data_IF_974950905571
#
_entry.id   IF_974950905571
#
_cell.length_a   1.000
_cell.length_b   1.000
_cell.length_c   1.000
_cell.angle_alpha   90.00
_cell.angle_beta   90.00
_cell.angle_gamma   90.00
#
_symmetry.space_group_name_H-M   'P 1'
#
loop_
_entity.id
_entity.type
_entity.pdbx_description
1 polymer ?
#
# COMPACT_ATOMS: atom_id res chain seq x y z
N UNK A 1 -7.06 -25.45 11.17
CA UNK A 1 -7.10 -25.82 10.06
C UNK A 1 -8.08 -24.66 9.11
N UNK A 2 -7.36 -24.07 8.96
CA UNK A 2 -8.28 -22.69 8.19
C UNK A 2 -8.72 -22.82 7.22
N UNK A 3 -9.89 -22.75 6.53
CA UNK A 3 -11.12 -23.14 5.56
C UNK A 3 -10.66 -21.84 4.67
N UNK A 4 -9.39 -21.23 4.49
CA UNK A 4 -9.16 -19.51 3.44
C UNK A 4 -9.35 -20.27 1.83
N UNK A 5 -9.81 -21.30 1.42
CA UNK A 5 -10.14 -22.51 0.37
C UNK A 5 -10.89 -21.12 -0.48
N UNK A 6 -9.88 -20.35 -1.10
CA UNK A 6 -10.78 -19.64 -2.28
C UNK A 6 -11.49 -18.32 -2.07
N UNK A 7 -11.54 -18.23 -0.97
CA UNK A 7 -12.02 -16.60 -1.25
C UNK A 7 -10.64 -15.34 -1.14
N UNK A 8 -11.39 -14.59 -1.52
CA UNK A 8 -10.48 -13.36 -2.02
C UNK A 8 -10.21 -12.45 -1.09
N UNK A 9 -9.13 -11.43 -1.00
CA UNK A 9 -8.28 -10.94 0.08
C UNK A 9 -8.12 -9.81 -0.16
N UNK A 10 -7.87 -9.26 1.04
CA UNK A 10 -7.25 -7.61 0.75
C UNK A 10 -5.42 -8.01 0.85
N UNK A 11 -4.56 -8.02 0.05
CA UNK A 11 -3.59 -7.34 0.37
C UNK A 11 -3.13 -6.23 0.26
N UNK A 12 -1.72 -5.98 0.97
CA UNK A 12 -1.43 -4.52 1.23
C UNK A 12 -0.13 -5.01 1.76
N UNK A 13 0.55 -4.28 0.51
CA UNK A 13 1.87 -3.86 0.82
C UNK A 13 2.18 -2.70 2.23
N UNK A 14 3.36 -2.77 2.71
CA UNK A 14 3.30 -1.53 3.81
C UNK A 14 5.22 -1.26 3.57
N UNK A 15 5.94 -0.52 4.40
CA UNK A 15 7.22 -0.35 4.76
C UNK A 15 7.78 1.06 3.71
N UNK A 16 8.99 1.26 4.00
CA UNK A 16 9.54 2.93 3.76
C UNK A 16 9.31 3.21 2.64
N UNK A 17 9.45 4.45 2.17
CA UNK A 17 9.67 4.84 1.11
C UNK A 17 10.65 4.77 -0.10
N UNK A 18 10.17 4.04 -0.93
CA UNK A 18 11.42 4.12 -2.07
C UNK A 18 11.55 2.78 -1.87
N UNK A 19 10.90 1.51 -0.76
CA UNK A 19 11.20 0.73 -1.17
C UNK A 19 10.75 -0.66 -1.99
N UNK A 20 9.90 -0.14 -3.24
CA UNK A 20 9.40 -0.42 -4.32
C UNK A 20 8.23 -0.68 -4.17
N UNK A 21 7.30 -0.56 -3.05
CA UNK A 21 5.85 -1.41 -3.16
C UNK A 21 5.31 -0.56 -4.29
N UNK A 22 5.03 0.02 -4.76
CA UNK A 22 4.70 0.70 -5.79
C UNK A 22 5.01 -0.14 -7.33
N UNK A 23 6.08 -0.07 -7.33
CA UNK A 23 6.44 -1.01 -8.12
C UNK A 23 6.23 -2.72 -8.92
N UNK A 24 6.37 -2.91 -7.21
CA UNK A 24 5.87 -4.57 -7.26
C UNK A 24 4.79 -4.87 -7.54
N UNK A 25 3.17 -3.84 -6.97
CA UNK A 25 1.99 -3.92 -6.87
C UNK A 25 1.61 -3.46 -8.01
N UNK A 26 2.27 -2.26 -9.13
CA UNK A 26 2.18 -2.90 -10.63
C UNK A 26 2.43 -4.13 -11.55
N UNK A 27 3.54 -4.48 -11.28
CA UNK A 27 3.94 -5.46 -12.02
C UNK A 27 2.86 -6.78 -11.92
N UNK A 28 1.91 -6.80 -10.39
CA UNK A 28 1.31 -7.51 -9.57
C UNK A 28 -0.05 -7.21 -10.87
N UNK A 29 -0.72 -6.19 -11.04
CA UNK A 29 -1.51 -5.88 -11.35
C UNK A 29 -1.72 -5.76 -13.11
N UNK A 30 -0.42 -5.48 -13.66
CA UNK A 30 0.05 -5.65 -15.16
C UNK A 30 -0.07 -7.13 -15.30
N UNK A 31 0.48 -8.04 -14.40
CA UNK A 31 0.12 -9.87 -15.06
C UNK A 31 -0.70 -10.30 -14.64
N UNK A 32 -1.40 -9.94 -13.24
CA UNK A 32 -2.77 -10.94 -13.27
C UNK A 32 -4.01 -9.41 -13.48
N UNK A 33 -4.23 -8.86 -14.45
CA UNK A 33 -4.95 -8.06 -14.42
C UNK A 33 -6.89 -8.14 -14.16
N UNK A 34 -6.79 -9.76 -14.70
CA UNK A 34 -7.98 -10.46 -14.89
C UNK A 34 -8.03 -10.65 -12.92
N UNK A 35 -7.42 -10.80 -12.23
CA UNK A 35 -7.79 -11.67 -11.04
C UNK A 35 -7.25 -10.59 -9.70
N UNK A 36 -6.22 -9.65 -10.25
CA UNK A 36 -5.58 -8.49 -9.06
C UNK A 36 -6.35 -7.45 -9.42
N UNK A 37 -6.63 -6.26 -8.69
CA UNK A 37 -6.93 -4.83 -8.78
C UNK A 37 -6.80 -4.23 -7.77
N UNK A 38 -6.19 -3.02 -8.03
CA UNK A 38 -5.71 -2.41 -6.88
C UNK A 38 -7.23 -1.16 -6.18
N UNK A 39 -7.65 -0.81 -5.18
CA UNK A 39 -8.77 -0.45 -4.52
C UNK A 39 -8.13 1.07 -5.24
N UNK A 40 -9.10 2.52 -5.75
CA UNK A 40 -8.51 3.16 -5.67
C UNK A 40 -8.96 4.03 -4.82
N UNK A 41 -8.24 5.06 -4.18
CA UNK A 41 -8.10 5.91 -2.81
C UNK A 41 -9.03 7.07 -3.09
N UNK A 42 -9.18 7.69 -1.84
CA UNK A 42 -9.56 9.12 -2.47
C UNK A 42 -8.47 9.97 -1.36
N UNK A 43 -8.55 11.15 -1.85
CA UNK A 43 -7.68 11.98 -1.86
C UNK A 43 -7.99 13.59 -1.50
N UNK A 44 -7.46 14.69 -1.33
CA UNK A 44 -8.00 16.16 -1.34
C UNK A 44 -7.31 16.88 -1.93
N UNK A 45 -6.06 15.98 -2.32
CA UNK A 45 -4.71 16.72 -2.67
C UNK A 45 -5.59 17.02 -4.32
N UNK A 46 -5.26 18.22 -4.72
CA UNK A 46 -5.49 18.72 -6.34
C UNK A 46 -4.87 17.27 -7.57
N UNK A 47 -5.71 16.80 -8.47
CA UNK A 47 -5.13 16.46 -9.42
C UNK A 47 -3.68 16.75 -10.10
N UNK A 48 -3.23 15.98 -10.28
CA UNK A 48 -1.44 16.22 -11.20
C UNK A 48 -2.30 16.44 -12.97
N UNK A 49 -1.42 16.88 -13.77
CA UNK A 49 -1.80 17.37 -14.99
C UNK A 49 -2.37 15.67 -15.93
N UNK A 50 -1.53 14.75 -15.60
CA UNK A 50 -1.67 13.22 -15.83
C UNK A 50 -2.82 12.66 -15.45
N UNK A 51 -3.35 12.82 -14.24
CA UNK A 51 -4.14 12.32 -13.33
C UNK A 51 -5.22 12.38 -13.78
N UNK A 52 -6.48 11.24 -13.73
CA UNK A 52 -8.16 11.01 -13.70
C UNK A 52 -8.64 10.84 -12.47
N UNK A 53 -9.81 11.28 -12.74
CA UNK A 53 -10.54 11.53 -11.18
C UNK A 53 -11.29 9.33 -11.22
N UNK A 54 -11.48 8.82 -10.16
CA UNK A 54 -11.99 7.60 -10.74
C UNK A 54 -10.91 6.51 -11.56
N UNK A 55 -9.91 6.63 -11.35
CA UNK A 55 -8.90 6.39 -11.93
C UNK A 55 -7.18 6.06 -11.09
N UNK A 56 -6.87 6.84 -10.67
CA UNK A 56 -5.46 7.22 -10.42
C UNK A 56 -6.06 7.55 -8.74
N UNK A 57 -6.83 8.73 -8.42
CA UNK A 57 -7.59 8.56 -7.30
C UNK A 57 -9.48 8.99 -7.47
N UNK A 58 -10.18 9.11 -6.33
CA UNK A 58 -11.77 9.69 -6.32
C UNK A 58 -10.39 11.33 -5.44
N UNK A 59 -10.55 12.23 -6.09
CA UNK A 59 -10.35 13.46 -6.20
C UNK A 59 -11.51 14.29 -5.28
N UNK A 60 -11.55 14.38 -4.14
CA UNK A 60 -12.58 14.88 -3.60
C UNK A 60 -12.30 16.14 -2.74
N UNK A 61 -13.83 16.86 -1.89
CA UNK A 61 -12.70 18.24 -1.16
C UNK A 61 -12.93 17.63 -0.03
N UNK A 62 -11.82 18.56 1.16
CA UNK A 62 -11.94 18.12 2.35
C UNK A 62 -13.27 18.54 3.28
N UNK A 63 -14.49 19.54 3.36
CA UNK A 63 -15.77 18.92 3.51
C UNK A 63 -15.97 16.84 3.21
N UNK A 64 -16.05 16.48 2.21
CA UNK A 64 -16.53 15.38 1.22
C UNK A 64 -15.70 14.62 2.20
N UNK A 65 -14.60 14.84 2.27
CA UNK A 65 -13.38 13.77 2.98
C UNK A 65 -13.43 13.22 4.82
N UNK A 66 -13.63 14.79 5.36
CA UNK A 66 -14.36 14.79 6.59
C UNK A 66 -15.27 14.37 7.16
N UNK A 67 -16.33 14.19 6.37
CA UNK A 67 -17.96 13.86 6.14
C UNK A 67 -18.04 11.97 5.93
N UNK A 68 -17.17 11.66 4.97
CA UNK A 68 -16.94 10.07 4.82
C UNK A 68 -15.85 9.68 6.46
N UNK A 69 -15.64 10.24 6.40
CA UNK A 69 -14.41 9.68 7.89
C UNK A 69 -15.83 9.50 9.17
N UNK A 70 -16.58 10.99 9.07
CA UNK A 70 -17.09 11.00 10.07
C UNK A 70 -18.56 10.03 10.19
N UNK A 71 -18.74 9.52 8.81
CA UNK A 71 -19.64 8.39 8.64
C UNK A 71 -19.00 7.01 8.60
N UNK A 72 -17.59 6.93 9.22
CA UNK A 72 -17.23 5.17 9.11
C UNK A 72 -16.94 4.92 8.02
N UNK A 73 -16.92 5.78 6.71
CA UNK A 73 -17.00 5.14 4.68
C UNK A 73 -15.58 4.59 5.13
N UNK A 74 -14.13 5.04 6.03
CA UNK A 74 -13.05 4.76 5.46
C UNK A 74 -12.54 3.22 6.13
N UNK A 75 -11.66 3.13 5.69
CA UNK A 75 -11.21 1.44 6.48
C UNK A 75 -9.90 1.45 6.91
N UNK A 76 -9.18 2.88 5.95
CA UNK A 76 -8.24 3.98 6.43
C UNK A 76 -7.87 4.91 6.15
N UNK A 77 -7.49 5.79 6.82
CA UNK A 77 -7.11 7.21 6.62
C UNK A 77 -5.69 7.65 6.96
N UNK A 78 -5.28 9.10 6.33
CA UNK A 78 -3.92 9.58 7.07
C UNK A 78 -4.30 10.78 6.55
N UNK A 79 -3.36 12.07 7.09
CA UNK A 79 -3.68 12.87 6.66
C UNK A 79 -1.48 13.14 6.33
N UNK A 80 -1.29 13.93 5.28
CA UNK A 80 0.12 13.97 4.72
C UNK A 80 -0.14 14.90 3.72
N UNK A 81 1.33 15.60 4.49
CA UNK A 81 1.38 16.82 3.54
C UNK A 81 0.13 18.29 3.04
N UNK A 82 -0.40 18.10 4.28
CA UNK A 82 -1.81 18.93 4.26
C UNK A 82 -2.80 18.05 3.50
N UNK A 83 -2.93 17.32 3.19
CA UNK A 83 -3.71 16.59 2.26
C UNK A 83 -4.29 15.45 2.77
N UNK A 84 -5.00 14.93 3.09
CA UNK A 84 -6.20 13.49 3.05
C UNK A 84 -5.93 12.51 2.23
N UNK A 85 -5.49 11.67 2.59
CA UNK A 85 -5.74 10.03 1.68
C UNK A 85 -6.43 8.92 2.89
N UNK A 86 -6.94 8.18 2.11
CA UNK A 86 -7.63 7.03 2.49
C UNK A 86 -7.94 6.12 1.10
N UNK A 87 -8.24 4.80 2.12
CA UNK A 87 -9.88 4.10 1.45
C UNK A 87 -10.65 3.30 2.01
N UNK A 88 -11.86 3.69 0.94
CA UNK A 88 -12.91 3.48 1.62
C UNK A 88 -13.47 1.84 1.46
N UNK A 89 -14.32 1.16 2.49
CA UNK A 89 -15.11 0.05 2.56
C UNK A 89 -15.43 -0.15 1.31
N UNK A 90 -15.91 0.37 0.56
CA UNK A 90 -17.15 0.10 -0.92
C UNK A 90 -15.47 0.33 -1.81
N UNK A 91 -14.63 0.84 -1.64
CA UNK A 91 -13.79 0.74 -3.16
C UNK A 91 -13.07 -0.33 -2.43
N UNK A 92 -12.50 -1.07 -1.52
CA UNK A 92 -12.06 -2.31 -1.89
C UNK A 92 -13.19 -3.36 -1.68
N UNK A 93 -14.76 -3.49 -1.36
CA UNK A 93 -15.86 -4.26 -1.56
C UNK A 93 -15.98 -3.79 -2.94
N UNK A 94 -16.03 -3.37 -3.80
CA UNK A 94 -15.68 -3.48 -5.32
C UNK A 94 -15.24 -4.10 -5.83
N UNK A 95 -13.43 -4.02 -5.78
CA UNK A 95 -12.90 -5.41 -6.29
C UNK A 95 -13.05 -6.13 -5.97
N UNK A 96 -13.30 -6.83 -4.84
CA UNK A 96 -13.68 -8.32 -4.14
C UNK A 96 -15.19 -8.75 -4.80
N UNK A 97 -16.14 -7.62 -5.03
CA UNK A 97 -17.28 -8.28 -5.74
C UNK A 97 -16.88 -8.70 -7.27
N UNK A 98 -16.11 -7.49 -7.92
CA UNK A 98 -15.95 -8.00 -9.43
C UNK A 98 -14.96 -9.21 -9.26
N UNK A 99 -14.66 -10.07 -8.37
CA UNK A 99 -14.43 -11.16 -8.13
C UNK A 99 -13.01 -11.27 -8.20
N UNK A 100 -11.68 -9.95 -7.62
CA UNK A 100 -10.29 -10.13 -8.12
C UNK A 100 -10.08 -9.91 -6.67
N UNK A 101 -8.87 -10.32 -5.89
CA UNK A 101 -8.05 -9.86 -5.00
C UNK A 101 -7.71 -8.52 -5.10
N UNK A 102 -8.21 -7.67 -3.99
CA UNK A 102 -8.15 -6.24 -3.99
C UNK A 102 -6.36 -6.03 -3.05
N UNK A 103 -5.56 -5.01 -3.93
CA UNK A 103 -4.47 -4.75 -3.44
C UNK A 103 -4.24 -3.49 -2.98
N UNK A 104 -3.54 -2.82 -2.40
CA UNK A 104 -3.79 -1.62 -1.40
C UNK A 104 -1.86 -1.00 -0.87
N UNK A 105 -1.72 0.01 -1.02
CA UNK A 105 -0.18 0.28 -0.17
C UNK A 105 -0.80 0.92 0.90
N UNK A 106 -0.41 1.20 2.15
CA UNK A 106 -0.54 1.52 3.21
C UNK A 106 0.66 2.09 4.24
N UNK A 107 0.53 3.16 5.02
CA UNK A 107 1.81 3.06 5.85
C UNK A 107 1.23 2.29 7.12
N UNK A 108 2.11 2.18 8.13
CA UNK A 108 2.22 1.52 9.28
C UNK A 108 0.73 1.85 10.59
N UNK A 109 -0.02 3.03 10.29
CA UNK A 109 -0.68 3.39 10.78
C UNK A 109 -2.20 2.63 10.22
N UNK A 110 -2.28 3.01 8.77
CA UNK A 110 -2.81 2.47 8.04
C UNK A 110 -3.54 0.85 8.13
N UNK A 111 -1.94 -0.05 8.25
CA UNK A 111 -2.03 -1.89 8.86
C UNK A 111 -3.14 -1.60 9.84
N UNK A 112 -2.69 -0.86 11.27
CA UNK A 112 -2.89 -0.70 12.44
C UNK A 112 -4.97 -0.37 12.41
N UNK A 113 -5.21 0.42 11.47
CA UNK A 113 -6.98 0.63 11.26
C UNK A 113 -7.07 -0.24 10.63
N UNK A 114 -6.66 -1.31 9.60
CA UNK A 114 -7.23 -1.96 8.46
C UNK A 114 -7.19 -3.31 9.71
N UNK A 115 -6.43 -3.90 10.33
CA UNK A 115 -6.34 -4.90 11.06
C UNK A 115 -7.44 -5.11 12.69
N UNK A 116 -7.68 -3.96 12.88
CA UNK A 116 -8.96 -2.96 13.72
C UNK A 116 -10.40 -3.52 13.10
N UNK A 117 -10.59 -2.79 11.80
CA UNK A 117 -11.77 -2.56 11.08
C UNK A 117 -12.25 -3.39 9.97
N UNK A 118 -11.13 -4.58 9.37
CA UNK A 118 -11.61 -5.23 8.12
C UNK A 118 -12.15 -6.14 8.46
N UNK A 119 -13.39 -6.12 7.55
CA UNK A 119 -14.54 -7.02 7.58
C UNK A 119 -13.94 -8.48 6.15
N UNK A 120 -13.03 -8.82 5.80
CA UNK A 120 -12.90 -9.48 4.79
C UNK A 120 -10.90 -10.07 5.52
N UNK A 121 -10.50 -10.79 5.01
CA UNK A 121 -9.39 -11.60 5.04
C UNK A 121 -8.33 -10.86 4.51
N UNK A 122 -7.39 -10.53 5.44
CA UNK A 122 -6.08 -9.52 5.11
C UNK A 122 -4.70 -9.86 4.83
N UNK A 123 -3.72 -9.81 3.94
CA UNK A 123 -2.15 -10.69 4.03
C UNK A 123 -1.78 -9.10 3.89
N UNK A 124 -0.74 -9.38 4.83
CA UNK A 124 -0.10 -8.12 5.57
C UNK A 124 1.39 -8.42 4.67
N UNK A 125 2.51 -7.49 3.99
CA UNK A 125 3.75 -7.88 2.97
C UNK A 125 4.32 -6.28 3.85
N UNK A 126 4.95 -6.45 4.59
CA UNK A 126 5.99 -5.22 4.86
C UNK A 126 7.46 -5.67 3.69
N UNK A 127 8.02 -4.47 2.64
CA UNK A 127 8.94 -4.37 1.72
C UNK A 127 9.49 -3.59 2.43
N UNK A 128 11.04 -3.94 2.63
CA UNK A 128 12.55 -2.87 3.01
C UNK A 128 13.87 -3.50 2.32
N UNK A 129 14.74 -3.14 2.11
CA UNK A 129 15.92 -2.94 1.78
C UNK A 129 16.90 -3.79 2.70
N UNK A 130 17.51 -4.55 2.49
CA UNK A 130 18.37 -5.16 3.45
C UNK A 130 19.20 -4.49 4.23
N UNK A 131 19.52 -3.18 3.23
CA UNK A 131 20.79 -2.36 3.90
C UNK A 131 19.67 -1.17 3.87
N UNK A 132 19.83 -0.30 4.53
CA UNK A 132 19.39 1.22 4.67
C UNK A 132 19.99 2.49 3.56
N UNK A 133 21.22 1.99 3.74
CA UNK A 133 22.09 2.78 2.55
C UNK A 133 21.37 2.76 0.83
N UNK A 134 21.07 1.61 0.68
CA UNK A 134 20.08 1.15 -0.75
C UNK A 134 18.69 2.10 -0.25
N UNK A 135 18.30 2.10 0.65
CA UNK A 135 16.84 2.62 0.95
C UNK A 135 16.80 4.56 0.42
N UNK A 136 18.56 4.71 1.57
CA UNK A 136 18.45 6.49 1.14
C UNK A 136 18.98 6.89 0.18
N UNK A 137 19.87 5.58 -0.89
CA UNK A 137 20.22 6.63 -2.05
C UNK A 137 18.95 6.25 -3.22
N UNK A 138 17.89 5.28 -3.21
CA UNK A 138 16.66 5.57 -3.89
C UNK A 138 15.86 6.26 -3.11
N UNK A 139 15.90 7.35 -1.91
CA UNK A 139 14.73 8.08 -1.53
C UNK A 139 15.77 9.55 -2.38
N UNK A 140 17.09 9.56 -2.36
CA UNK A 140 17.93 10.49 -2.68
C UNK A 140 17.65 11.04 -4.44
N UNK A 141 17.76 9.77 -5.02
CA UNK A 141 17.76 9.58 -6.43
C UNK A 141 16.03 9.87 -6.80
N UNK A 142 15.28 9.42 -6.03
CA UNK A 142 13.63 9.62 -6.35
C UNK A 142 13.23 11.32 -6.02
N UNK A 143 14.16 12.04 -5.19
CA UNK A 143 13.44 13.49 -4.86
C UNK A 143 14.28 14.26 -5.73
N UNK A 144 15.41 14.05 -6.79
CA UNK A 144 16.18 14.56 -7.38
C UNK A 144 14.92 14.40 -8.71
N UNK A 145 14.58 13.56 -9.42
CA UNK A 145 13.72 13.61 -10.38
C UNK A 145 11.79 14.62 -9.72
N UNK A 146 11.56 14.63 -8.70
CA UNK A 146 10.07 15.43 -8.33
C UNK A 146 11.01 17.05 -7.94
N UNK A 147 12.22 16.99 -7.68
CA UNK A 147 12.73 18.32 -7.55
C UNK A 147 12.47 18.68 -5.75
N UNK A 148 12.25 17.34 -5.20
CA UNK A 148 12.02 17.77 -3.21
C UNK A 148 13.68 18.11 -2.90
N UNK A 149 13.14 19.90 -1.71
CA UNK A 149 14.33 19.98 -1.25
C UNK A 149 14.99 19.01 0.09
N UNK A 150 16.25 19.52 0.52
CA UNK A 150 16.81 18.81 1.29
C UNK A 150 16.23 17.89 2.73
N UNK A 151 15.47 19.67 3.34
CA UNK A 151 14.70 19.20 4.77
C UNK A 151 13.46 17.70 4.44
N UNK A 152 12.66 18.10 3.10
CA UNK A 152 11.34 16.99 2.75
C UNK A 152 12.88 15.44 2.29
N UNK A 153 13.53 15.22 2.38
CA UNK A 153 14.81 14.81 2.22
C UNK A 153 14.81 13.83 3.38
N UNK A 154 15.14 14.61 4.29
CA UNK A 154 15.82 14.19 5.66
C UNK A 154 14.49 13.62 6.53
N UNK A 155 13.38 14.47 6.59
CA UNK A 155 11.90 13.83 6.81
C UNK A 155 11.69 12.78 6.54
N UNK A 156 12.18 12.46 5.32
CA UNK A 156 11.51 10.78 4.58
C UNK A 156 12.95 9.94 5.32
N UNK A 157 13.62 10.17 5.31
CA UNK A 157 14.27 9.15 5.82
C UNK A 157 14.60 8.94 7.31
N UNK A 158 13.69 9.96 7.94
CA UNK A 158 13.71 9.76 9.77
C UNK A 158 12.84 9.12 9.72
N UNK A 159 11.43 9.01 9.13
CA UNK A 159 10.12 8.20 8.64
C UNK A 159 10.50 6.80 8.28
N UNK A 160 11.27 6.28 6.97
CA UNK A 160 12.02 5.44 6.96
C UNK A 160 13.18 4.82 8.09
N UNK A 161 13.58 5.07 8.73
CA UNK A 161 13.96 4.42 10.05
C UNK A 161 13.35 4.65 10.68
N UNK A 162 12.30 5.34 11.18
CA UNK A 162 11.53 4.65 12.11
C UNK A 162 10.00 3.75 11.58
N UNK A 163 9.77 3.36 10.30
CA UNK A 163 9.16 2.49 9.83
C UNK A 163 10.25 1.83 10.20
N UNK A 164 11.19 1.03 9.81
CA UNK A 164 12.16 -0.28 9.79
C UNK A 164 12.26 -0.45 11.34
N UNK A 165 12.15 0.47 12.26
CA UNK A 165 12.52 0.08 13.74
C UNK A 165 11.31 -0.31 14.05
N UNK A 166 10.17 -0.08 14.02
CA UNK A 166 8.86 -0.38 13.99
C UNK A 166 8.87 -2.23 13.84
N UNK A 167 9.38 -2.50 12.55
CA UNK A 167 9.32 -3.39 11.75
C UNK A 167 9.69 -4.88 12.54
N UNK A 168 11.37 -4.10 13.13
CA UNK A 168 12.42 -5.06 13.51
C UNK A 168 11.39 -5.64 15.23
N UNK A 169 10.84 -4.27 15.75
CA UNK A 169 10.41 -4.49 17.40
C UNK A 169 8.73 -5.44 17.26
N UNK A 170 8.10 -4.91 16.10
CA UNK A 170 6.41 -6.03 15.55
C UNK A 170 6.88 -6.65 14.70
N UNK A 171 8.23 -7.74 13.98
CA UNK A 171 7.57 -8.68 13.13
C UNK A 171 6.71 -9.55 13.13
N UNK A 172 5.97 -9.96 14.30
CA UNK A 172 4.88 -10.90 14.05
C UNK A 172 3.27 -10.38 13.70
N UNK A 173 3.40 -8.40 13.77
CA UNK A 173 2.56 -8.48 12.83
C UNK A 173 2.03 -8.77 11.25
N UNK A 174 3.51 -8.81 10.80
CA UNK A 174 3.49 -9.44 9.28
C UNK A 174 3.40 -10.89 9.14
N UNK A 175 2.42 -11.04 8.03
CA UNK A 175 2.66 -12.26 7.17
C UNK A 175 3.79 -12.44 6.83
N UNK A 176 4.26 -11.98 6.28
CA UNK A 176 5.66 -11.53 5.39
C UNK A 176 6.14 -10.31 5.21
N UNK A 177 8.12 -10.77 5.26
CA UNK A 177 8.45 -9.55 4.66
C UNK A 177 9.20 -9.54 3.38
N UNK A 178 9.25 -8.90 2.42
CA UNK A 178 10.06 -8.65 1.27
C UNK A 178 10.61 -8.00 1.61
N UNK A 179 12.27 -8.58 1.05
CA UNK A 179 13.64 -7.79 0.87
C UNK A 179 13.76 -7.68 -0.54
N UNK A 180 13.31 -6.02 -0.86
CA UNK A 180 13.86 -5.41 -2.20
C UNK A 180 15.07 -5.09 -2.59
N UNK A 181 16.24 -5.87 -2.59
CA UNK A 181 17.36 -5.69 -3.03
C UNK A 181 17.43 -5.85 -4.62
N UNK A 182 16.74 -6.57 -4.99
CA UNK A 182 16.75 -7.31 -6.16
C UNK A 182 15.33 -7.36 -6.58
N UNK A 183 14.48 -6.86 -8.00
CA UNK A 183 13.10 -6.33 -8.00
C UNK A 183 12.80 -7.90 -8.32
N UNK A 184 13.05 -8.69 -9.36
CA UNK A 184 12.76 -9.87 -9.65
C UNK A 184 12.68 -10.72 -9.00
N UNK A 185 13.64 -11.36 -7.98
CA UNK A 185 13.47 -11.90 -6.67
C UNK A 185 12.46 -11.92 -5.83
N UNK A 186 12.43 -10.10 -5.53
CA UNK A 186 11.14 -9.81 -4.10
C UNK A 186 9.72 -10.30 -5.11
N UNK A 187 9.90 -9.96 -6.32
CA UNK A 187 9.04 -10.07 -7.03
C UNK A 187 8.32 -11.39 -7.64
N UNK A 188 9.07 -12.14 -7.80
CA UNK A 188 8.79 -13.65 -7.56
C UNK A 188 8.86 -14.36 -6.10
N UNK A 189 9.43 -13.98 -4.61
CA UNK A 189 8.94 -13.88 -3.39
C UNK A 189 7.69 -13.83 -3.43
N UNK A 190 6.87 -12.59 -3.28
CA UNK A 190 5.92 -11.95 -3.33
C UNK A 190 4.86 -12.68 -4.30
N UNK A 191 4.83 -13.00 -5.40
CA UNK A 191 4.14 -14.64 -6.52
C UNK A 191 3.52 -15.55 -5.45
N UNK A 192 5.08 -16.06 -5.06
CA UNK A 192 4.90 -17.47 -4.36
C UNK A 192 4.68 -17.55 -2.66
N UNK A 193 4.35 -16.22 -2.45
CA UNK A 193 3.35 -16.10 -0.91
C UNK A 193 2.05 -16.13 -1.33
N UNK A 194 1.71 -15.33 -2.06
CA UNK A 194 0.18 -15.20 -2.33
C UNK A 194 -0.08 -16.63 -2.85
N UNK A 195 0.55 -17.29 -3.83
CA UNK A 195 -0.16 -18.34 -3.67
C UNK A 195 0.10 -19.72 -3.16
N UNK A 196 0.84 -19.79 -2.14
CA UNK A 196 0.80 -20.85 -0.64
C UNK A 196 -0.17 -19.98 -0.12
N UNK A 197 -0.89 -18.77 -0.14
CA UNK A 197 -2.23 -18.40 0.74
C UNK A 197 -3.24 -18.69 -0.02
N UNK A 198 -3.24 -19.70 -1.41
CA UNK A 198 -4.42 -19.42 -2.03
C UNK A 198 -5.22 -18.67 -2.57
N UNK A 199 -4.34 -17.24 -3.66
CA UNK A 199 -4.96 -16.13 -3.90
C UNK A 199 -5.38 -16.18 -5.11
N UNK A 200 -6.18 -16.24 -5.84
CA UNK A 200 -6.11 -15.95 -7.13
C UNK A 200 -5.85 -15.14 -7.25
N UNK A 201 -4.86 -15.11 -8.23
CA UNK A 201 -4.43 -14.56 -9.15
C UNK A 201 -4.17 -14.38 -10.81
N UNK A 202 -5.43 -15.62 -11.08
CA UNK A 202 -5.94 -15.72 -12.23
C UNK A 202 -7.71 -15.61 -12.08
#
# INVERSE_FOLDING_TARGET
MDATNGKRSLVILTGPCAAGKDTLLKLLNEEFASGVSQAISHTTRPPRANEKNGVNYHFVTVEDFKQGVANGEFIEHVQYNGNYYGVTYRAVQSVLDAGKTCTLIVNIDGCTSIRKNAKFPVVYFFVHTSKFEDLETRIRKRSMTTKENEETIKSKLEIAKEELSYFESHKNEWDYALVNDDLDKCYAELKAHLSVRCIKLD
#
